data_IF_648716705282
#
_entry.id   IF_648716705282
#
_cell.length_a   1.000
_cell.length_b   1.000
_cell.length_c   1.000
_cell.angle_alpha   90.00
_cell.angle_beta   90.00
_cell.angle_gamma   90.00
#
_symmetry.space_group_name_H-M   'P 1'
#
loop_
_entity.id
_entity.type
_entity.pdbx_description
1 polymer ?
#
# COMPACT_ATOMS: atom_id res chain seq x y z
N UNK A 1 -3.89 6.01 -14.42
CA UNK A 1 -3.51 4.80 -13.05
C UNK A 1 -4.51 4.85 -11.91
N UNK A 2 -5.18 3.57 -12.03
CA UNK A 2 -6.10 3.59 -10.78
C UNK A 2 -5.42 2.77 -9.54
N UNK A 3 -5.58 3.37 -8.29
CA UNK A 3 -5.12 2.69 -6.96
C UNK A 3 -6.23 2.66 -6.43
N UNK A 4 -5.98 1.95 -5.24
CA UNK A 4 -6.82 1.94 -3.83
C UNK A 4 -5.52 2.72 -3.16
N UNK A 5 -6.73 3.51 -1.62
CA UNK A 5 -5.47 4.19 -0.93
C UNK A 5 -6.56 3.74 0.70
N UNK A 6 -5.31 3.20 1.16
CA UNK A 6 -5.18 3.06 3.15
C UNK A 6 -5.10 4.31 3.71
N UNK A 7 -5.66 4.55 4.03
CA UNK A 7 -5.64 6.01 5.91
C UNK A 7 -4.56 5.04 6.76
N UNK A 8 -3.81 5.04 7.28
CA UNK A 8 -3.02 4.13 8.63
C UNK A 8 -2.30 4.98 8.87
N UNK A 9 -2.09 5.02 10.83
CA UNK A 9 -1.07 5.83 11.33
C UNK A 9 0.48 5.59 11.22
N UNK A 10 0.39 6.00 9.79
CA UNK A 10 1.86 5.43 9.12
C UNK A 10 2.93 6.77 9.24
N UNK A 11 3.98 6.94 9.62
CA UNK A 11 4.48 8.19 9.89
C UNK A 11 6.05 8.20 8.67
N UNK A 12 6.27 9.42 8.34
CA UNK A 12 7.48 9.50 7.28
C UNK A 12 8.94 8.97 7.67
N UNK A 13 9.64 8.09 7.03
CA UNK A 13 10.62 7.57 7.84
C UNK A 13 11.72 8.74 8.46
N UNK A 14 11.88 9.89 7.42
CA UNK A 14 12.71 11.14 7.65
C UNK A 14 12.21 11.95 8.47
N UNK A 15 11.28 12.63 8.46
CA UNK A 15 10.82 13.63 8.98
C UNK A 15 9.91 13.35 10.42
N UNK A 16 9.68 11.67 10.55
CA UNK A 16 8.37 11.33 11.61
C UNK A 16 7.32 12.33 11.70
N UNK A 17 6.95 13.10 10.67
CA UNK A 17 5.51 13.42 10.68
C UNK A 17 4.28 12.34 10.56
N UNK A 18 3.69 12.39 11.02
CA UNK A 18 1.89 11.22 10.30
C UNK A 18 1.73 11.37 8.46
N UNK A 19 1.58 10.36 8.24
CA UNK A 19 1.59 10.41 6.58
C UNK A 19 -0.49 10.43 6.77
N UNK A 20 -0.61 11.74 6.65
CA UNK A 20 -2.95 11.98 6.70
C UNK A 20 -2.93 11.73 5.21
N UNK A 21 -2.07 11.84 4.13
CA UNK A 21 -2.61 11.83 2.67
C UNK A 21 -3.21 10.24 2.21
N UNK A 22 -2.74 9.32 3.17
CA UNK A 22 -2.56 7.54 3.08
C UNK A 22 -1.54 7.05 2.05
N UNK A 23 -1.66 5.67 1.98
CA UNK A 23 -1.06 4.94 1.27
C UNK A 23 -1.96 4.51 -0.20
N UNK A 24 -1.60 4.84 -1.54
CA UNK A 24 -1.58 4.24 -2.61
C UNK A 24 -1.16 2.67 -2.63
N UNK A 25 -2.44 1.72 -2.96
CA UNK A 25 -2.03 0.52 -3.57
C UNK A 25 -2.89 -0.08 -4.33
N UNK A 26 -2.25 -0.96 -5.05
CA UNK A 26 -2.93 -1.63 -6.06
C UNK A 26 -3.78 -3.19 -6.17
N UNK A 27 -3.70 -3.83 -4.64
CA UNK A 27 -4.94 -4.58 -4.47
C UNK A 27 -6.13 -4.77 -4.45
N UNK A 28 -6.41 -5.81 -4.42
CA UNK A 28 -8.65 -5.51 -4.73
C UNK A 28 -9.18 -5.03 -5.77
N UNK A 29 -9.89 -4.73 -6.23
CA UNK A 29 -10.99 -4.12 -7.07
C UNK A 29 -10.21 -2.66 -6.92
N UNK A 30 -9.43 -2.09 -8.05
CA UNK A 30 -8.89 -1.70 -8.64
C UNK A 30 -9.85 0.12 -8.91
N UNK A 31 -10.95 0.77 -7.80
CA UNK A 31 -12.01 1.85 -8.35
C UNK A 31 -11.11 3.31 -7.48
N UNK A 32 -10.20 3.26 -7.04
CA UNK A 32 -9.87 4.24 -6.05
C UNK A 32 -10.53 4.50 -4.80
N UNK A 33 -10.70 3.36 -3.91
CA UNK A 33 -11.58 2.95 -3.10
C UNK A 33 -10.27 3.65 -2.05
N UNK A 34 -11.26 4.43 -0.75
CA UNK A 34 -10.33 4.59 0.51
C UNK A 34 -10.77 3.22 1.40
N UNK A 35 -9.69 2.93 1.96
CA UNK A 35 -9.91 1.62 3.22
C UNK A 35 -9.48 2.44 4.48
N UNK A 36 -9.36 1.55 5.46
CA UNK A 36 -9.11 1.95 6.81
C UNK A 36 -8.38 0.49 7.23
N UNK A 37 -7.51 0.48 8.01
CA UNK A 37 -6.99 -0.65 8.89
C UNK A 37 -8.28 -1.62 9.58
N UNK A 38 -7.71 -2.96 9.30
CA UNK A 38 -9.23 -4.17 9.71
C UNK A 38 -10.45 -3.70 8.92
N UNK A 39 -10.42 -3.11 7.79
CA UNK A 39 -11.52 -3.16 6.55
C UNK A 39 -10.86 -4.64 5.41
N UNK A 40 -11.67 -5.34 4.67
CA UNK A 40 -12.25 -6.47 4.41
C UNK A 40 -12.00 -5.47 2.58
N UNK A 41 -10.75 -6.11 1.89
CA UNK A 41 -10.17 -5.42 0.42
C UNK A 41 -11.41 -6.51 -0.16
N UNK A 42 -12.20 -5.29 -0.99
CA UNK A 42 -12.79 -5.86 -2.22
C UNK A 42 -11.84 -6.74 -3.10
N UNK A 43 -12.07 -8.08 -3.15
CA UNK A 43 -11.86 -8.93 -4.59
C UNK A 43 -12.51 -9.37 -5.01
N UNK A 44 -14.02 -9.11 -5.60
CA UNK A 44 -14.84 -9.15 -6.87
C UNK A 44 -15.10 -8.35 -7.51
N UNK A 45 -14.72 -8.04 -8.99
CA UNK A 45 -14.89 -7.44 -10.28
C UNK A 45 -13.90 -7.63 -11.27
N UNK A 46 -13.95 -6.88 -12.56
CA UNK A 46 -13.49 -7.01 -13.77
C UNK A 46 -11.90 -6.62 -13.44
N UNK A 47 -11.93 -5.53 -12.45
CA UNK A 47 -10.29 -4.97 -12.54
C UNK A 47 -9.88 -4.97 -11.24
N UNK A 48 -9.67 -6.31 -10.62
CA UNK A 48 -8.99 -6.45 -9.61
C UNK A 48 -7.54 -7.28 -10.03
N UNK A 49 -6.61 -6.88 -9.02
CA UNK A 49 -5.35 -7.05 -8.51
C UNK A 49 -4.94 -7.96 -7.56
N UNK A 50 -4.16 -8.88 -7.46
CA UNK A 50 -3.85 -9.69 -8.42
C UNK A 50 -4.88 -10.37 -9.12
N UNK A 51 -5.27 -11.13 -10.11
CA UNK A 51 -5.75 -11.67 -11.04
C UNK A 51 -6.64 -12.88 -10.08
N UNK A 52 -5.47 -13.84 -9.28
CA UNK A 52 -5.28 -14.63 -8.40
C UNK A 52 -5.21 -14.04 -7.09
N UNK A 53 -5.66 -14.43 -6.39
CA UNK A 53 -6.13 -14.25 -4.79
C UNK A 53 -5.63 -15.56 -4.07
N UNK A 54 -4.60 -15.91 -3.46
CA UNK A 54 -4.46 -16.73 -2.43
C UNK A 54 -5.43 -17.57 -1.65
N UNK A 55 -5.97 -18.43 -1.59
CA UNK A 55 -7.25 -19.09 -0.83
C UNK A 55 -7.76 -18.88 0.31
N UNK A 56 -6.73 -18.38 1.32
CA UNK A 56 -6.78 -17.59 2.42
C UNK A 56 -6.97 -16.24 2.49
N UNK A 57 -6.55 -15.66 1.63
CA UNK A 57 -6.80 -14.13 1.41
C UNK A 57 -5.40 -13.49 2.05
N UNK A 58 -4.25 -14.74 1.93
CA UNK A 58 -2.96 -13.85 2.73
C UNK A 58 -2.21 -13.34 1.72
N UNK A 59 -1.88 -12.27 1.90
CA UNK A 59 -0.75 -11.84 0.92
C UNK A 59 0.31 -10.10 1.45
N UNK A 60 1.14 -9.85 1.14
CA UNK A 60 2.04 -8.95 1.11
C UNK A 60 2.05 -7.99 -0.06
N UNK A 61 1.97 -6.84 -0.26
CA UNK A 61 2.05 -6.10 -1.81
C UNK A 61 2.78 -4.53 -1.07
N UNK A 62 3.18 -3.69 -2.34
CA UNK A 62 4.33 -2.60 -1.86
C UNK A 62 2.78 -1.91 -2.22
N UNK A 63 2.53 -0.53 -1.20
CA UNK A 63 2.35 0.52 -1.92
C UNK A 63 3.66 2.06 -2.12
N UNK A 64 2.50 2.62 -1.97
CA UNK A 64 3.13 4.03 -2.18
C UNK A 64 3.05 5.20 -1.92
N UNK A 65 3.44 5.95 -0.49
CA UNK A 65 2.74 7.17 -0.17
C UNK A 65 4.19 8.84 0.02
N UNK A 66 3.70 9.64 -0.08
CA UNK A 66 4.65 10.83 0.50
C UNK A 66 4.73 11.34 1.76
N UNK A 67 5.32 11.97 1.67
CA UNK A 67 5.36 13.00 2.95
C UNK A 67 4.66 13.95 3.08
N UNK A 68 3.50 14.35 3.82
CA UNK A 68 2.69 15.54 3.73
C UNK A 68 3.12 16.35 4.70
N UNK A 69 4.72 16.60 5.15
CA UNK A 69 5.65 17.80 6.35
C UNK A 69 5.16 19.25 5.12
N UNK A 70 4.69 20.52 5.68
CA UNK A 70 4.26 21.43 4.86
C UNK A 70 5.55 22.01 4.47
N UNK A 71 7.20 21.86 5.35
CA UNK A 71 8.37 22.38 5.72
C UNK A 71 8.85 21.32 4.17
N UNK A 72 8.09 20.54 3.79
CA UNK A 72 8.58 19.97 2.34
C UNK A 72 7.79 21.00 1.58
N UNK A 73 8.24 22.07 1.48
CA UNK A 73 7.54 22.99 0.20
C UNK A 73 7.43 22.76 -1.42
N UNK A 74 7.62 21.84 -1.72
CA UNK A 74 7.19 20.75 -2.92
C UNK A 74 7.78 19.58 -3.20
N UNK A 75 7.39 18.99 -4.13
CA UNK A 75 7.37 17.87 -4.60
C UNK A 75 8.86 17.32 -5.19
N UNK A 76 9.76 18.85 -4.84
CA UNK A 76 11.13 18.24 -5.43
C UNK A 76 11.58 18.38 -3.95
N UNK A 77 11.18 19.29 -3.25
CA UNK A 77 12.28 19.28 -1.89
C UNK A 77 11.81 18.13 -0.98
N UNK A 78 10.68 17.27 -0.82
CA UNK A 78 10.80 15.83 -0.17
C UNK A 78 11.81 15.20 -0.83
N UNK A 79 12.75 15.44 -0.16
CA UNK A 79 13.92 14.07 -0.35
C UNK A 79 13.23 12.96 -0.15
N UNK A 80 13.86 11.88 -1.36
CA UNK A 80 13.88 12.10 -2.71
C UNK A 80 13.00 11.31 -3.44
N UNK A 81 12.27 10.70 -3.25
CA UNK A 81 11.03 9.54 -3.74
C UNK A 81 9.98 9.55 -2.85
N UNK A 82 9.37 9.13 -3.90
CA UNK A 82 7.98 8.42 -3.49
C UNK A 82 8.01 7.17 -2.47
N UNK A 83 7.88 7.15 -1.46
CA UNK A 83 7.79 5.96 -0.26
C UNK A 83 7.35 5.13 -0.20
N UNK A 84 8.25 4.32 0.14
CA UNK A 84 7.09 2.29 -0.10
C UNK A 84 6.07 2.12 1.39
N UNK A 85 5.62 1.50 1.18
CA UNK A 85 5.02 0.93 2.10
C UNK A 85 4.44 -0.53 1.51
N UNK A 86 4.77 -1.31 2.84
CA UNK A 86 4.44 -2.52 2.67
C UNK A 86 2.78 -3.00 3.62
N UNK A 87 2.14 -2.98 2.48
CA UNK A 87 0.56 -3.46 2.79
C UNK A 87 0.76 -4.70 3.09
N UNK A 88 0.25 -5.56 4.38
CA UNK A 88 -0.13 -6.56 4.67
C UNK A 88 -1.40 -6.82 4.99
N UNK A 89 -2.29 -8.09 4.10
CA UNK A 89 -3.49 -8.47 3.96
C UNK A 89 -3.54 -9.99 4.63
N UNK A 90 -4.27 -10.19 5.94
CA UNK A 90 -5.05 -11.47 6.49
C UNK A 90 -6.26 -11.71 6.11
N UNK A 91 -6.54 -13.01 5.63
CA UNK A 91 -7.64 -13.29 6.00
C UNK A 91 -8.88 -12.12 5.03
N UNK A 92 -8.18 -11.56 3.79
CA UNK A 92 -8.94 -10.64 3.24
C UNK A 92 -8.94 -9.17 4.03
N UNK A 93 -8.41 -9.44 5.44
CA UNK A 93 -8.28 -7.81 5.79
C UNK A 93 -7.06 -7.25 5.60
N UNK A 94 -7.24 -5.92 5.72
CA UNK A 94 -5.56 -5.01 5.49
C UNK A 94 -5.63 -5.26 7.13
N UNK A 95 -4.23 -5.29 7.68
CA UNK A 95 -4.17 -6.00 8.82
C UNK A 95 -2.97 -4.56 9.38
N UNK A 96 -2.30 -4.52 8.58
CA UNK A 96 -1.18 -3.66 8.84
C UNK A 96 -0.42 -2.89 7.71
N UNK A 97 -0.06 -1.70 7.48
CA UNK A 97 0.57 -0.63 6.76
C UNK A 97 2.09 -0.35 7.16
N UNK A 98 3.25 -0.50 6.80
CA UNK A 98 4.70 -0.15 7.24
C UNK A 98 5.41 0.20 6.46
N UNK A 99 6.43 1.18 6.74
CA UNK A 99 7.41 1.57 5.63
C UNK A 99 8.58 0.23 5.17
N UNK A 100 8.25 0.45 3.66
CA UNK A 100 8.80 -0.69 3.16
C UNK A 100 10.02 -0.16 2.95
N UNK A 101 11.36 -0.78 2.84
CA UNK A 101 13.18 -0.52 2.27
C UNK A 101 13.21 -1.59 1.90
N UNK A 102 12.68 -2.70 1.49
CA UNK A 102 12.94 -3.58 0.53
C UNK A 102 13.38 -3.31 -0.74
N UNK A 103 14.03 -4.56 -1.60
CA UNK A 103 14.14 -4.38 -3.26
C UNK A 103 13.02 -4.29 -3.55
N UNK A 104 12.58 -3.44 -4.48
CA UNK A 104 12.01 -3.30 -5.34
C UNK A 104 12.07 -3.87 -7.26
N UNK A 105 11.07 -4.73 -7.26
CA UNK A 105 11.72 -5.23 -9.15
C UNK A 105 11.39 -4.24 -10.12
N UNK A 106 10.81 -2.90 -9.29
CA UNK A 106 10.88 -1.45 -10.42
C UNK A 106 9.30 -1.49 -11.24
N UNK A 107 8.21 -2.57 -11.01
CA UNK A 107 7.50 -2.52 -11.08
C UNK A 107 6.48 -1.70 -10.00
N UNK A 108 4.94 -1.47 -10.75
CA UNK A 108 4.38 0.22 -10.12
C UNK A 108 2.88 -0.57 -9.41
N UNK A 109 3.58 -2.24 -9.10
CA UNK A 109 2.67 -3.34 -8.11
C UNK A 109 3.62 -4.29 -8.17
N UNK A 110 3.83 -4.90 -6.88
CA UNK A 110 4.66 -5.84 -6.51
C UNK A 110 3.97 -6.98 -5.14
N UNK A 111 4.02 -8.06 -5.55
CA UNK A 111 3.62 -9.05 -4.32
C UNK A 111 4.80 -9.28 -3.94
N UNK A 112 5.53 -8.94 -2.55
CA UNK A 112 6.55 -9.61 -1.82
C UNK A 112 6.20 -10.74 -1.38
N UNK A 113 5.22 -11.38 -1.21
CA UNK A 113 4.98 -12.51 -0.28
C UNK A 113 3.55 -12.62 -0.79
N UNK A 114 2.97 -13.53 -1.56
CA UNK A 114 2.18 -14.72 -1.09
C UNK A 114 2.12 -15.14 -0.12
N UNK A 115 1.08 -15.85 0.80
CA UNK A 115 0.97 -17.00 1.82
C UNK A 115 0.90 -18.25 1.10
N UNK A 116 2.28 -18.79 0.74
CA UNK A 116 2.56 -19.99 -0.07
C UNK A 116 1.62 -21.00 1.16
N UNK A 117 0.59 -21.65 0.57
CA UNK A 117 -0.21 -23.56 0.98
C UNK A 117 1.48 -23.82 1.73
N UNK A 118 1.31 -24.23 2.76
CA UNK A 118 2.36 -25.64 3.45
C UNK A 118 1.62 -26.47 3.04
#
# INVERSE_FOLDING_TARGET
MTFNTVYADLECPFCKEKVSSGVGFRLGVLENRNYKLGETLNTGGENVRPSAFPQDGNLKSVGYFNCDNVKCSSWTDCFPEVQHALITVKNHVIENVEVYKGPLSGEQFEIIEPAQKK
#
